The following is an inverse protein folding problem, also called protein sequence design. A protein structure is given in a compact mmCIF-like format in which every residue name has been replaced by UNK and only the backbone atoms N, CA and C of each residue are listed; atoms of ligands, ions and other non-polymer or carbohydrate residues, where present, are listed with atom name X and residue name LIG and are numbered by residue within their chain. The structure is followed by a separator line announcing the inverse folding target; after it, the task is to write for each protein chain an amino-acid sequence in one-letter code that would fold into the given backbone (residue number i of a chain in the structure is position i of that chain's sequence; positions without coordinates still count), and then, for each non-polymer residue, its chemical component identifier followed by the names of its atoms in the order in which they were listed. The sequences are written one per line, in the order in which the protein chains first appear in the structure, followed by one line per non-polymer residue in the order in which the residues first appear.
data_IF_719444029104
#
_entry.id   IF_719444029104
#
_cell.length_a   1.000
_cell.length_b   1.000
_cell.length_c   1.000
_cell.angle_alpha   90.00
_cell.angle_beta   90.00
_cell.angle_gamma   90.00
#
_symmetry.space_group_name_H-M   'P 1'
#
loop_
_entity.id
_entity.type
_entity.pdbx_description
1 polymer ?
#
# COMPACT_ATOMS: atom_id res chain seq x y z
N UNK A 1 -11.49 4.60 -0.81
CA UNK A 1 -10.26 5.52 -0.22
C UNK A 1 -9.32 5.54 0.79
N UNK A 2 -9.41 4.61 2.30
CA UNK A 2 -9.07 4.45 2.96
C UNK A 2 -7.68 3.88 2.50
N UNK A 3 -7.37 2.65 1.72
CA UNK A 3 -6.71 1.95 1.22
C UNK A 3 -5.63 2.99 0.96
N UNK A 4 -5.90 3.89 0.02
CA UNK A 4 -4.70 4.44 -1.00
C UNK A 4 -4.31 5.66 -0.08
N UNK A 5 -4.93 5.96 1.23
CA UNK A 5 -4.13 6.81 2.08
C UNK A 5 -3.25 6.74 2.72
N UNK A 6 -3.03 5.38 3.32
CA UNK A 6 -2.08 4.23 3.96
C UNK A 6 -1.43 3.63 2.81
N UNK A 7 -1.70 3.46 1.59
CA UNK A 7 -0.91 3.31 0.80
C UNK A 7 0.92 4.38 0.24
N UNK A 8 -0.21 5.57 -0.50
CA UNK A 8 0.59 6.59 -0.37
C UNK A 8 1.55 6.89 1.08
N UNK A 9 1.03 6.86 2.26
CA UNK A 9 2.08 6.94 3.29
C UNK A 9 2.89 5.88 3.45
N UNK A 10 2.86 4.74 3.12
CA UNK A 10 3.98 3.82 3.16
C UNK A 10 5.05 3.84 1.65
N UNK A 11 4.26 4.37 0.85
CA UNK A 11 5.35 4.57 -0.41
C UNK A 11 6.31 5.56 0.17
N UNK A 12 5.33 7.03 0.64
CA UNK A 12 6.92 7.77 1.63
C UNK A 12 7.64 7.60 2.16
N UNK A 13 7.00 7.09 3.22
CA UNK A 13 8.14 6.40 4.23
C UNK A 13 9.35 5.13 3.31
N UNK A 14 8.63 4.89 2.30
CA UNK A 14 9.76 3.87 1.96
C UNK A 14 11.09 4.64 0.50
N UNK A 15 10.54 5.53 -0.16
CA UNK A 15 11.18 6.47 -0.84
C UNK A 15 12.00 7.21 0.33
N UNK A 16 11.67 7.36 1.39
CA UNK A 16 12.93 8.20 2.39
C UNK A 16 13.96 7.19 3.15
N UNK A 17 13.32 6.06 2.98
CA UNK A 17 14.17 5.00 4.11
C UNK A 17 14.87 4.85 2.65
N UNK A 18 14.70 4.85 1.39
CA UNK A 18 15.38 4.17 -0.05
C UNK A 18 16.99 5.61 -0.16
N UNK A 19 16.12 6.57 0.09
CA UNK A 19 16.72 8.28 -0.16
C UNK A 19 18.21 8.48 0.70
N UNK A 20 17.80 7.71 2.39
CA UNK A 20 18.93 7.75 3.57
C UNK A 20 19.94 6.68 3.75
N UNK A 21 19.28 5.92 3.75
CA UNK A 21 19.96 4.48 4.09
C UNK A 21 20.15 3.14 2.78
N UNK A 22 19.41 3.42 1.85
CA UNK A 22 19.01 2.47 0.98
C UNK A 22 18.95 1.18 1.40
N UNK A 23 18.04 1.17 2.31
CA UNK A 23 17.42 -0.09 3.00
C UNK A 23 16.55 -0.50 3.22
N UNK A 24 15.54 -1.36 3.37
CA UNK A 24 14.02 -1.08 3.52
C UNK A 24 12.91 -0.89 2.65
N UNK A 25 13.36 -0.19 1.98
CA UNK A 25 12.48 0.34 0.59
C UNK A 25 11.75 -1.51 0.36
N UNK A 26 12.21 -2.28 -0.03
CA UNK A 26 11.25 -3.35 0.10
C UNK A 26 10.52 -3.94 0.57
N UNK A 27 11.08 -3.62 1.86
CA UNK A 27 9.60 -4.13 3.07
C UNK A 27 8.54 -2.97 2.99
N UNK A 28 8.79 -1.25 2.83
CA UNK A 28 7.52 -0.64 2.26
C UNK A 28 6.86 -0.92 1.36
N UNK A 29 7.70 -1.50 0.56
CA UNK A 29 6.93 -2.27 -1.07
C UNK A 29 5.72 -3.23 -0.58
N UNK A 30 6.54 -4.21 0.40
CA UNK A 30 5.37 -5.24 0.65
C UNK A 30 4.58 -4.90 1.26
N UNK A 31 4.48 -3.64 2.58
CA UNK A 31 3.36 -3.00 3.33
C UNK A 31 2.55 -2.85 2.30
N UNK A 32 2.97 -2.07 1.07
CA UNK A 32 1.95 -1.03 0.43
C UNK A 32 0.81 -2.13 -0.49
N UNK A 33 1.74 -3.44 -0.58
CA UNK A 33 0.53 -4.62 -1.36
C UNK A 33 -0.10 -5.34 -0.68
N UNK A 34 -0.10 -5.25 1.11
CA UNK A 34 -0.39 -5.81 2.29
C UNK A 34 -1.62 -4.82 2.37
N UNK A 35 -1.54 -3.55 2.30
CA UNK A 35 -2.79 -2.61 2.23
C UNK A 35 -3.93 -2.48 1.37
N UNK A 36 -3.02 -2.93 -0.53
CA UNK A 36 -4.18 -2.60 -1.57
C UNK A 36 -4.99 -4.13 -1.16
N UNK A 37 -4.79 -4.96 -0.42
CA UNK A 37 -5.70 -6.20 -0.08
C UNK A 37 -7.31 -5.53 0.34
N UNK A 38 -7.38 -4.83 1.07
CA UNK A 38 -8.27 -4.31 1.58
C UNK A 38 -9.33 -3.42 0.42
N UNK A 39 -8.79 -2.81 -0.77
CA UNK A 39 -9.30 -2.36 -1.83
C UNK A 39 -9.78 -3.37 -2.74
N UNK A 40 -8.85 -4.40 -2.75
CA UNK A 40 -9.16 -5.45 -3.79
C UNK A 40 -10.62 -6.27 -3.22
N UNK A 41 -10.53 -6.69 -1.62
CA UNK A 41 -11.45 -7.35 -0.78
C UNK A 41 -13.21 -5.79 -1.26
N UNK A 42 -12.96 -5.00 -1.22
CA UNK A 42 -13.94 -3.99 -1.55
C UNK A 42 -14.52 -4.06 -3.20
N UNK A 43 -13.92 -3.99 -3.76
CA UNK A 43 -14.28 -4.06 -5.37
C UNK A 43 -14.66 -5.63 -5.46
N UNK A 44 -14.21 -6.42 -4.80
CA UNK A 44 -14.62 -8.22 -5.41
C UNK A 44 -16.05 -7.96 -4.48
N UNK A 45 -16.14 -7.53 -3.40
CA UNK A 45 -18.09 -7.55 -3.08
C UNK A 45 -18.65 -6.10 -3.65
N UNK A 46 -17.91 -5.20 -4.58
CA UNK A 46 -18.79 -4.48 -4.89
C UNK A 46 -19.05 -5.18 -6.56
N UNK A 47 -18.31 -5.95 -6.94
CA UNK A 47 -18.58 -6.82 -8.36
C UNK A 47 -19.78 -7.49 -7.66
N UNK A 48 -20.16 -8.45 -6.46
CA UNK A 48 -20.96 -9.64 -6.41
C UNK A 48 -22.33 -8.69 -6.14
N UNK A 49 -22.28 -6.98 -5.51
CA UNK A 49 -23.75 -6.55 -5.11
C UNK A 49 -24.10 -6.12 -6.28
N UNK A 50 -23.58 -5.78 -7.79
CA UNK A 50 -24.11 -5.58 -8.75
C UNK A 50 -24.56 -6.46 -9.78
#
# INVERSE_FOLDING_TARGET
MASAIFQGKAAAAGCDAFGETNKGFTNYLTICGIIETVALFALVFGIMVL
#
